data_IF_101344388803
#
_entry.id   IF_101344388803
#
_cell.length_a   1.000
_cell.length_b   1.000
_cell.length_c   1.000
_cell.angle_alpha   90.00
_cell.angle_beta   90.00
_cell.angle_gamma   90.00
#
_symmetry.space_group_name_H-M   'P 1'
#
loop_
_entity.id
_entity.type
_entity.pdbx_description
1 polymer ?
#
# COMPACT_ATOMS: atom_id res chain seq x y z
N UNK A 1 14.84 -18.90 18.60
CA UNK A 1 14.31 -18.50 17.07
C UNK A 1 13.27 -17.96 17.04
N UNK A 2 11.75 -18.05 17.92
CA UNK A 2 10.99 -16.88 18.02
C UNK A 2 11.43 -15.36 17.77
N UNK A 3 12.43 -14.84 18.96
CA UNK A 3 13.06 -13.60 19.08
C UNK A 3 13.71 -13.12 17.88
N UNK A 4 14.02 -13.43 16.92
CA UNK A 4 14.71 -13.77 15.81
C UNK A 4 13.18 -13.09 14.67
N UNK A 5 12.62 -14.33 14.80
CA UNK A 5 11.20 -13.55 13.57
C UNK A 5 10.25 -12.35 13.97
N UNK A 6 10.17 -12.53 15.30
CA UNK A 6 9.85 -10.98 16.02
C UNK A 6 10.77 -9.63 15.73
N UNK A 7 11.70 -9.46 15.64
CA UNK A 7 13.08 -8.49 15.43
C UNK A 7 12.60 -7.96 13.83
N UNK A 8 12.44 -9.51 13.26
CA UNK A 8 12.42 -9.55 11.73
C UNK A 8 11.20 -8.40 11.33
N UNK A 9 9.82 -9.04 11.44
CA UNK A 9 8.34 -8.13 11.36
C UNK A 9 8.72 -7.26 11.78
N UNK A 10 9.22 -6.47 13.07
CA UNK A 10 9.32 -5.37 13.39
C UNK A 10 10.53 -4.98 12.45
N UNK A 11 11.38 -4.88 12.15
CA UNK A 11 12.14 -4.25 11.39
C UNK A 11 11.39 -3.99 10.32
N UNK A 12 10.69 -5.18 9.47
CA UNK A 12 9.98 -4.84 8.35
C UNK A 12 9.23 -3.83 7.99
N UNK A 13 8.17 -3.62 9.15
CA UNK A 13 7.37 -2.67 9.24
C UNK A 13 7.38 -1.44 9.61
N UNK A 14 9.11 -1.38 10.01
CA UNK A 14 9.48 -0.41 10.65
C UNK A 14 10.32 0.44 9.28
N UNK A 15 11.24 -0.32 8.10
CA UNK A 15 11.04 0.02 6.95
C UNK A 15 9.81 0.23 6.29
N UNK A 16 8.92 -0.48 6.38
CA UNK A 16 7.62 0.09 5.29
C UNK A 16 7.30 1.37 5.82
N UNK A 17 7.55 1.77 7.49
CA UNK A 17 7.11 3.07 7.72
C UNK A 17 7.71 4.33 7.51
N UNK A 18 9.34 3.98 7.61
CA UNK A 18 10.24 4.94 7.69
C UNK A 18 11.35 5.42 6.65
N UNK A 19 10.98 4.17 5.27
CA UNK A 19 11.70 4.54 4.19
C UNK A 19 11.01 4.69 3.34
N UNK A 20 11.19 5.90 2.30
CA UNK A 20 10.40 5.93 0.51
C UNK A 20 11.02 4.84 -0.23
N UNK A 21 11.94 4.65 -0.31
CA UNK A 21 12.50 3.57 -1.06
C UNK A 21 11.70 2.16 -0.71
N UNK A 22 11.91 1.91 0.08
CA UNK A 22 11.27 0.32 0.06
C UNK A 22 10.01 -0.05 -0.55
N UNK A 23 8.69 0.58 -0.12
CA UNK A 23 7.43 0.93 -0.98
C UNK A 23 7.68 0.84 -2.11
N UNK A 24 8.57 1.78 -2.67
CA UNK A 24 8.36 2.27 -4.04
C UNK A 24 9.32 0.85 -4.66
N UNK A 25 10.71 0.32 -3.62
CA UNK A 25 11.05 -0.92 -4.56
C UNK A 25 10.14 -1.82 -4.96
N UNK A 26 9.26 -2.25 -3.74
CA UNK A 26 8.13 -3.41 -4.23
C UNK A 26 7.06 -3.41 -4.68
N UNK A 27 6.81 -1.64 -4.72
CA UNK A 27 5.48 -1.66 -5.75
C UNK A 27 6.70 -1.97 -7.40
N UNK A 28 7.45 -1.70 -7.65
CA UNK A 28 8.02 -2.07 -8.70
C UNK A 28 7.24 -1.18 -9.78
N UNK A 29 6.65 -1.66 -10.72
CA UNK A 29 5.59 -1.09 -11.76
C UNK A 29 4.48 -1.28 -11.96
N UNK A 30 3.69 -2.01 -10.79
CA UNK A 30 2.34 -1.87 -10.53
C UNK A 30 1.99 -0.68 -9.65
N UNK A 31 1.31 -0.51 -10.78
CA UNK A 31 0.56 1.50 -10.51
C UNK A 31 -0.43 1.31 -10.80
N UNK A 32 -1.58 2.12 -9.65
CA UNK A 32 -3.05 2.47 -9.95
C UNK A 32 -3.05 3.80 -10.04
N UNK A 33 -4.27 4.06 -11.09
CA UNK A 33 -4.61 5.39 -11.13
C UNK A 33 -5.58 6.18 -10.14
N UNK A 34 -5.16 7.48 -9.49
CA UNK A 34 -6.17 8.53 -9.23
C UNK A 34 -7.84 8.46 -9.98
N UNK A 35 -7.89 7.80 -11.26
CA UNK A 35 -9.01 8.09 -12.37
C UNK A 35 -9.58 7.01 -11.33
N UNK A 36 -8.85 5.59 -11.10
CA UNK A 36 -9.58 4.14 -10.99
C UNK A 36 -10.04 4.39 -9.70
N UNK A 37 -9.34 5.54 -8.42
CA UNK A 37 -10.11 6.00 -7.26
C UNK A 37 -10.98 7.08 -7.38
N UNK A 38 -11.41 7.61 -8.78
CA UNK A 38 -12.22 8.72 -8.21
C UNK A 38 -11.69 10.23 -7.13
N UNK A 39 -10.59 10.15 -7.98
CA UNK A 39 -9.64 11.74 -8.02
C UNK A 39 -8.68 11.39 -6.59
N UNK A 40 -9.40 11.29 -5.69
CA UNK A 40 -8.45 11.32 -4.04
C UNK A 40 -8.73 9.86 -3.80
N UNK A 41 -7.35 9.56 -2.86
CA UNK A 41 -7.53 8.48 -1.84
C UNK A 41 -8.26 8.60 -0.52
N UNK A 42 -9.21 7.47 -0.78
CA UNK A 42 -9.95 7.02 0.40
C UNK A 42 -9.67 5.76 1.14
N UNK A 43 -9.96 6.10 2.64
CA UNK A 43 -9.99 4.36 3.08
C UNK A 43 -10.66 3.23 2.44
N UNK A 44 -11.99 3.54 1.66
CA UNK A 44 -12.66 2.61 0.67
C UNK A 44 -11.79 2.27 -0.37
N UNK A 45 -10.96 3.35 -0.91
CA UNK A 45 -9.48 2.59 -2.27
C UNK A 45 -9.05 1.29 -2.00
N UNK A 46 -8.15 1.78 -0.42
CA UNK A 46 -7.82 0.34 0.14
C UNK A 46 -8.52 -0.46 -0.21
N UNK A 47 -9.75 -0.89 0.34
CA UNK A 47 -10.64 -2.14 -0.10
C UNK A 47 -10.74 -2.48 -1.52
N UNK A 48 -10.84 -1.93 -2.41
CA UNK A 48 -11.16 -1.73 -4.02
C UNK A 48 -9.66 -2.30 -4.61
N UNK A 49 -8.26 -1.70 -3.90
CA UNK A 49 -7.01 -1.81 -4.54
C UNK A 49 -6.62 -3.76 -4.15
N UNK A 50 -7.07 -4.02 -3.13
CA UNK A 50 -6.85 -5.16 -2.21
C UNK A 50 -7.64 -5.84 -2.72
N UNK A 51 -8.77 -5.78 -3.40
CA UNK A 51 -10.21 -6.71 -3.67
C UNK A 51 -10.95 -7.06 -2.43
N UNK A 52 -10.57 -6.83 -1.31
CA UNK A 52 -11.45 -7.47 -0.19
C UNK A 52 -12.81 -7.93 -0.29
N UNK A 53 -13.02 -8.78 0.31
CA UNK A 53 -14.51 -9.39 0.13
C UNK A 53 -15.43 -8.63 1.15
N UNK A 54 -16.73 -8.33 1.01
CA UNK A 54 -17.02 -7.87 2.14
C UNK A 54 -17.43 -8.72 3.46
N UNK A 55 -17.33 -8.12 4.52
CA UNK A 55 -16.49 -8.73 5.75
C UNK A 55 -14.85 -9.31 6.43
N UNK A 56 -14.40 -8.82 5.42
CA UNK A 56 -12.87 -8.95 5.54
C UNK A 56 -12.55 -7.21 6.33
N UNK A 57 -11.40 -7.27 6.83
CA UNK A 57 -11.47 -6.11 7.98
C UNK A 57 -10.09 -5.53 6.89
N UNK A 58 -10.03 -4.42 6.92
CA UNK A 58 -9.09 -3.77 5.79
C UNK A 58 -7.99 -3.36 6.58
N UNK A 59 -7.96 -3.08 8.23
CA UNK A 59 -7.00 -3.16 8.87
C UNK A 59 -5.91 -4.16 9.02
N UNK A 60 -6.56 -5.63 9.02
CA UNK A 60 -5.95 -6.10 9.19
C UNK A 60 -5.60 -6.76 7.70
N UNK A 61 -5.71 -6.66 7.19
CA UNK A 61 -5.61 -7.46 5.38
C UNK A 61 -4.92 -6.07 4.30
N UNK A 62 -4.97 -4.84 5.38
CA UNK A 62 -3.88 -3.65 3.84
C UNK A 62 -3.51 -2.96 4.51
N UNK A 63 -2.13 -2.24 4.34
CA UNK A 63 -1.31 -0.88 4.96
C UNK A 63 -1.64 -0.34 4.23
N UNK A 64 -1.60 1.49 4.19
CA UNK A 64 -1.23 2.51 3.91
C UNK A 64 0.28 3.22 4.10
N UNK A 65 1.02 3.04 3.38
CA UNK A 65 1.72 4.45 3.99
C UNK A 65 1.77 5.97 2.47
N UNK A 66 2.29 6.57 2.92
CA UNK A 66 2.08 8.16 2.72
C UNK A 66 3.33 9.11 2.33
N UNK A 67 3.96 8.79 1.82
CA UNK A 67 4.90 9.43 0.94
C UNK A 67 5.49 10.57 0.21
N UNK A 68 6.74 11.01 0.75
CA UNK A 68 7.03 12.22 -0.62
C UNK A 68 7.34 11.98 -2.00
N UNK A 69 7.37 10.96 -2.25
CA UNK A 69 7.50 9.61 -3.80
C UNK A 69 6.06 9.65 -3.98
N UNK A 70 5.12 9.54 -3.12
CA UNK A 70 3.50 8.57 -3.73
C UNK A 70 2.64 8.16 -2.11
N UNK A 71 1.25 7.66 -2.51
CA UNK A 71 1.07 7.07 -1.46
C UNK A 71 1.11 5.51 -1.99
N UNK A 72 1.64 4.64 -0.76
CA UNK A 72 1.38 3.10 -1.52
C UNK A 72 0.80 2.15 -0.54
N UNK A 73 -0.11 1.66 -1.32
CA UNK A 73 -0.78 0.66 -0.55
C UNK A 73 -0.34 -0.99 -0.60
N UNK A 74 0.04 -1.61 0.48
CA UNK A 74 0.21 -3.00 0.38
C UNK A 74 -0.67 -3.81 0.96
N UNK A 75 -1.22 -4.78 0.30
CA UNK A 75 -2.25 -6.12 0.30
C UNK A 75 -1.49 -7.06 1.33
N UNK A 76 -2.09 -7.51 2.08
CA UNK A 76 -1.79 -8.76 2.83
C UNK A 76 -2.72 -9.93 2.38
N UNK A 77 -3.53 -9.96 2.09
CA UNK A 77 -4.92 -10.70 1.39
C UNK A 77 -4.07 -11.99 1.18
N UNK A 78 -3.14 -12.09 0.59
CA UNK A 78 -2.35 -13.21 -0.58
C UNK A 78 -1.27 -13.24 0.01
N UNK A 79 -0.97 -14.74 0.15
CA UNK A 79 0.10 -15.24 0.10
C UNK A 79 1.77 -14.50 0.33
N UNK A 80 1.41 -13.48 -0.73
CA UNK A 80 2.38 -13.02 -1.17
C UNK A 80 2.40 -11.56 -1.03
N UNK A 81 2.37 -11.00 -0.25
CA UNK A 81 1.93 -9.58 0.15
C UNK A 81 2.24 -8.43 -1.30
N UNK A 82 1.35 -7.81 -1.94
CA UNK A 82 1.24 -6.84 -2.91
C UNK A 82 1.81 -5.39 -3.35
N UNK A 83 2.36 -4.88 -3.84
CA UNK A 83 2.49 -3.35 -3.23
C UNK A 83 2.28 -2.55 -4.53
N UNK A 84 1.05 -1.56 -4.29
CA UNK A 84 0.69 -0.97 -5.16
C UNK A 84 1.02 0.57 -5.06
N UNK A 85 1.43 1.37 -5.99
CA UNK A 85 2.08 2.70 -6.15
C UNK A 85 0.43 3.50 -6.75
N UNK A 86 0.13 4.68 -5.92
CA UNK A 86 -1.29 5.51 -6.62
C UNK A 86 -0.70 6.53 -6.72
N UNK A 87 -0.83 6.76 -8.55
CA UNK A 87 -0.93 7.86 -9.30
C UNK A 87 -1.65 8.82 -9.53
N UNK A 88 -1.69 10.10 -8.65
CA UNK A 88 -2.27 11.31 -8.32
C UNK A 88 -2.35 11.48 -9.64
N UNK A 89 -3.17 12.03 -10.64
CA UNK A 89 -3.55 12.11 -12.09
C UNK A 89 -3.80 14.05 -11.84
N UNK A 90 -2.32 14.76 -11.75
CA UNK A 90 -2.71 16.36 -11.84
C UNK A 90 -3.95 16.49 -12.25
N UNK A 91 -4.85 17.23 -12.19
CA UNK A 91 -6.04 18.16 -13.02
C UNK A 91 -5.15 18.21 -14.06
N UNK A 92 -4.89 18.12 -15.49
CA UNK A 92 -5.11 18.76 -16.84
C UNK A 92 -5.53 20.01 -16.06
N UNK A 93 -4.22 21.06 -16.34
CA UNK A 93 -4.49 22.37 -16.97
C UNK A 93 -5.19 22.47 -18.28
N UNK A 94 -6.15 22.70 -18.60
CA UNK A 94 -6.80 22.70 -19.93
C UNK A 94 -7.32 24.17 -19.53
#
# INVERSE_FOLDING_TARGET
>A
MIILVALALFVERAIWKFSDSYPSFLAGTKQISSIELRGSFRGEDTRFICRLKDGEDTYDNAEVSFKDNGTFVRCMNHPVSRVYKVIYTAPGKS
#
